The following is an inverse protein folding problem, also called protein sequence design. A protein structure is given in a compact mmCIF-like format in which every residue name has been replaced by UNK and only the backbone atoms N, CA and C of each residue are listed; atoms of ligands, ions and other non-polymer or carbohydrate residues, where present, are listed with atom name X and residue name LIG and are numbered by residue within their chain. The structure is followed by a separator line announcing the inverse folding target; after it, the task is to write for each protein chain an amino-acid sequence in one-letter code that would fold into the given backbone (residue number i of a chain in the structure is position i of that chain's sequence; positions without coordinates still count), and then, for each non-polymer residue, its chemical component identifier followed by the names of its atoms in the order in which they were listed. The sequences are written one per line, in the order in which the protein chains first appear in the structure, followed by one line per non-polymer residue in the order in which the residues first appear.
data_IF_516103496900
#
_entry.id   IF_516103496900
#
_cell.length_a   1.000
_cell.length_b   1.000
_cell.length_c   1.000
_cell.angle_alpha   90.00
_cell.angle_beta   90.00
_cell.angle_gamma   90.00
#
_symmetry.space_group_name_H-M   'P 1'
#
loop_
_entity.id
_entity.type
_entity.pdbx_description
1 polymer ?
#
# COMPACT_ATOMS: atom_id res chain seq x y z
N UNK A 1 17.64 -30.76 -1.16
CA UNK A 1 17.40 -30.83 -2.46
C UNK A 1 16.69 -29.74 -2.48
N UNK A 2 16.98 -29.01 -3.80
CA UNK A 2 15.59 -27.38 -3.68
C UNK A 2 15.03 -28.20 -4.63
N UNK A 3 13.87 -28.25 -5.04
CA UNK A 3 13.32 -28.67 -6.17
C UNK A 3 12.60 -27.83 -7.45
N UNK A 4 13.20 -26.26 -7.10
CA UNK A 4 13.31 -25.40 -8.18
C UNK A 4 14.35 -25.08 -8.70
N UNK A 5 15.30 -26.29 -7.76
CA UNK A 5 16.48 -25.74 -8.53
C UNK A 5 17.48 -27.05 -8.44
N UNK A 6 16.86 -28.01 -8.85
CA UNK A 6 17.82 -29.19 -9.13
C UNK A 6 18.92 -29.13 -9.14
N UNK A 7 19.97 -30.23 -8.55
CA UNK A 7 21.17 -30.43 -8.56
C UNK A 7 21.31 -31.70 -9.21
N UNK A 8 20.85 -32.84 -9.57
CA UNK A 8 20.80 -33.89 -10.14
C UNK A 8 20.63 -33.83 -11.59
N UNK A 9 22.10 -34.83 -12.15
CA UNK A 9 22.33 -34.69 -13.55
C UNK A 9 21.32 -34.51 -14.68
N UNK A 10 20.04 -35.02 -14.59
CA UNK A 10 18.99 -34.10 -15.24
C UNK A 10 18.21 -32.97 -15.25
N UNK A 11 17.74 -32.80 -14.22
CA UNK A 11 17.18 -31.81 -13.42
C UNK A 11 15.76 -32.03 -13.69
N UNK A 12 15.43 -33.64 -13.72
CA UNK A 12 13.95 -33.81 -13.04
C UNK A 12 13.60 -33.92 -11.55
N UNK A 13 14.48 -33.79 -10.95
CA UNK A 13 14.09 -33.58 -9.15
C UNK A 13 14.03 -35.32 -8.42
N UNK A 14 14.62 -36.31 -9.15
CA UNK A 14 14.79 -37.66 -8.99
C UNK A 14 16.48 -37.90 -8.93
N UNK A 15 17.03 -37.98 -7.52
CA UNK A 15 18.14 -38.38 -7.44
C UNK A 15 18.55 -40.14 -7.03
N UNK A 16 19.15 -40.47 -7.88
CA UNK A 16 19.90 -41.74 -8.56
C UNK A 16 20.77 -41.77 -6.77
N UNK A 17 20.43 -42.92 -5.79
CA UNK A 17 21.71 -43.06 -4.83
C UNK A 17 21.96 -44.24 -4.92
N UNK A 18 23.47 -44.39 -4.64
CA UNK A 18 23.86 -45.89 -4.71
C UNK A 18 24.37 -45.99 -3.00
N UNK A 19 23.40 -46.37 -2.21
CA UNK A 19 24.72 -47.09 -1.06
C UNK A 19 25.27 -48.47 -0.92
N UNK A 20 26.96 -48.16 -0.63
CA UNK A 20 27.45 -49.29 -0.74
C UNK A 20 27.69 -50.01 1.12
N UNK A 21 28.02 -51.02 1.67
CA UNK A 21 28.09 -51.16 2.56
C UNK A 21 29.22 -52.39 2.38
N UNK A 22 30.28 -52.39 3.24
CA UNK A 22 31.62 -53.20 3.32
C UNK A 22 32.21 -53.48 4.61
N UNK A 23 32.13 -54.99 4.86
CA UNK A 23 32.94 -55.88 6.34
C UNK A 23 34.28 -55.28 5.96
N UNK A 24 35.10 -54.84 4.84
CA UNK A 24 36.54 -54.56 4.55
C UNK A 24 36.77 -55.63 3.46
N UNK A 25 36.27 -57.03 3.19
CA UNK A 25 36.49 -57.94 2.71
C UNK A 25 35.71 -58.32 1.62
N UNK A 26 34.40 -57.88 1.52
CA UNK A 26 33.11 -58.11 1.35
C UNK A 26 32.80 -56.57 0.89
N UNK A 27 31.86 -56.28 -0.01
CA UNK A 27 30.80 -55.40 -0.56
C UNK A 27 29.35 -55.52 -0.69
N UNK A 28 28.39 -55.16 -0.79
CA UNK A 28 27.50 -55.01 -1.40
C UNK A 28 26.73 -53.49 -1.64
N UNK A 29 26.14 -53.62 -2.62
CA UNK A 29 25.61 -51.98 -3.22
C UNK A 29 24.13 -52.21 -3.79
N UNK A 30 23.11 -51.16 -3.24
CA UNK A 30 21.98 -51.13 -3.92
C UNK A 30 21.34 -49.46 -3.94
N UNK A 31 20.89 -49.51 -5.33
CA UNK A 31 20.78 -48.52 -5.39
C UNK A 31 18.97 -48.12 -5.50
N UNK A 32 19.05 -46.46 -4.80
CA UNK A 32 17.74 -45.90 -4.78
C UNK A 32 17.09 -45.15 -5.09
N UNK A 33 16.08 -44.71 -5.50
CA UNK A 33 16.06 -43.27 -6.13
C UNK A 33 15.18 -42.36 -4.86
N UNK A 34 15.69 -41.17 -4.74
CA UNK A 34 15.09 -40.00 -3.81
C UNK A 34 14.19 -38.79 -5.06
N UNK A 35 12.89 -39.04 -4.54
CA UNK A 35 11.83 -38.05 -5.16
C UNK A 35 12.06 -36.95 -4.22
N UNK A 36 12.51 -35.42 -4.86
CA UNK A 36 11.79 -34.25 -4.64
C UNK A 36 10.82 -34.34 -4.76
N UNK A 37 9.78 -33.40 -4.24
CA UNK A 37 8.38 -33.26 -4.23
C UNK A 37 8.45 -31.51 -3.74
N UNK A 38 7.61 -30.81 -4.45
CA UNK A 38 7.52 -29.74 -4.68
C UNK A 38 6.85 -29.33 -3.09
N UNK A 39 7.18 -28.66 -2.46
CA UNK A 39 6.40 -28.22 -1.21
C UNK A 39 5.87 -26.55 -2.20
N UNK A 40 4.67 -26.76 -2.16
CA UNK A 40 4.30 -25.12 -2.34
C UNK A 40 4.12 -24.10 -1.68
N UNK A 41 4.15 -24.28 -0.65
CA UNK A 41 4.57 -23.16 0.47
C UNK A 41 5.43 -22.72 0.65
N UNK A 42 6.63 -23.11 -0.25
CA UNK A 42 7.79 -22.18 -0.37
C UNK A 42 8.29 -21.54 -1.94
N UNK A 43 7.47 -21.83 -2.59
CA UNK A 43 7.08 -21.66 -4.04
C UNK A 43 7.36 -20.28 -4.73
N UNK A 44 8.47 -19.34 -5.09
CA UNK A 44 8.93 -17.82 -4.97
C UNK A 44 7.74 -17.57 -6.41
N UNK A 45 7.45 -18.76 -6.89
CA UNK A 45 6.53 -18.32 -8.70
C UNK A 45 5.21 -18.56 -8.03
N UNK A 46 4.79 -18.54 -6.66
CA UNK A 46 3.54 -18.63 -7.26
C UNK A 46 2.78 -17.38 -7.00
N UNK A 47 1.92 -16.98 -7.67
CA UNK A 47 0.52 -16.17 -8.22
C UNK A 47 -0.11 -15.90 -6.42
N UNK A 48 -0.45 -15.13 -6.17
CA UNK A 48 -1.45 -14.20 -5.15
C UNK A 48 -2.20 -15.27 -5.75
N UNK A 49 -3.22 -16.08 -4.65
CA UNK A 49 -4.70 -16.41 -4.47
C UNK A 49 -5.33 -16.09 -4.06
N UNK A 50 -5.49 -14.74 -4.43
CA UNK A 50 -7.16 -13.81 -3.77
C UNK A 50 -6.94 -13.87 -2.33
N UNK A 51 -6.53 -14.07 -1.31
CA UNK A 51 -6.36 -13.87 0.32
C UNK A 51 -5.31 -13.30 0.93
N UNK A 52 -6.00 -12.84 1.35
CA UNK A 52 -4.97 -11.77 2.56
C UNK A 52 -4.96 -12.50 3.71
N UNK A 53 -3.84 -12.39 4.13
CA UNK A 53 -3.57 -13.32 5.53
C UNK A 53 -3.76 -12.58 6.44
N UNK A 54 -4.02 -12.65 7.62
CA UNK A 54 -4.39 -11.94 8.89
C UNK A 54 -3.74 -12.54 10.03
N UNK A 55 -1.87 -11.86 10.20
CA UNK A 55 -1.51 -12.52 11.28
C UNK A 55 -0.56 -11.63 11.99
N UNK A 56 0.13 -12.36 12.74
CA UNK A 56 1.83 -11.32 13.41
C UNK A 56 2.99 -11.80 13.01
N UNK A 57 2.88 -12.45 11.41
CA UNK A 57 4.25 -12.93 11.00
C UNK A 57 4.93 -11.78 10.46
N UNK A 58 4.34 -10.72 10.20
CA UNK A 58 4.75 -9.41 9.32
C UNK A 58 5.12 -8.26 10.18
N UNK A 59 4.99 -8.11 12.03
CA UNK A 59 4.90 -6.76 12.52
C UNK A 59 5.90 -5.99 11.94
N UNK A 60 5.39 -4.68 11.98
CA UNK A 60 3.77 -3.94 12.20
C UNK A 60 2.95 -4.27 11.47
N UNK A 61 2.64 -4.43 10.60
CA UNK A 61 2.01 -5.04 9.37
C UNK A 61 0.87 -6.82 9.73
N UNK A 62 -0.48 -6.03 10.07
CA UNK A 62 -1.10 -6.65 10.55
C UNK A 62 -1.70 -7.92 9.45
N UNK A 63 -1.46 -7.06 8.21
CA UNK A 63 -1.67 -8.18 6.93
C UNK A 63 -1.33 -8.02 5.59
N UNK A 64 -0.79 -9.32 5.29
CA UNK A 64 0.31 -9.36 4.22
C UNK A 64 -0.67 -10.51 3.25
N UNK A 65 -0.38 -9.70 1.48
CA UNK A 65 -0.41 -11.10 0.34
C UNK A 65 1.18 -11.52 -0.03
N UNK A 66 1.46 -12.75 -0.72
CA UNK A 66 2.47 -12.53 -0.83
C UNK A 66 2.22 -12.80 -2.82
N UNK A 67 3.38 -12.31 -3.72
CA UNK A 67 2.76 -12.46 -5.31
C UNK A 67 4.39 -12.20 -5.82
N UNK A 68 4.56 -13.41 -6.31
CA UNK A 68 5.79 -13.93 -7.25
C UNK A 68 7.10 -13.44 -6.21
N UNK A 69 6.86 -13.59 -4.60
CA UNK A 69 8.07 -13.51 -3.89
C UNK A 69 8.19 -11.96 -3.64
N UNK A 70 7.00 -11.14 -4.16
CA UNK A 70 7.14 -10.01 -2.93
C UNK A 70 6.38 -9.99 -2.14
N UNK A 71 6.49 -9.85 -0.64
CA UNK A 71 5.90 -9.89 -0.11
C UNK A 71 4.85 -8.22 0.63
N UNK A 72 4.03 -8.39 0.07
CA UNK A 72 2.80 -6.53 0.57
C UNK A 72 2.54 -7.20 1.57
N UNK A 73 2.91 -5.90 2.88
CA UNK A 73 2.14 -6.09 4.21
C UNK A 73 1.77 -4.52 3.98
N UNK A 74 0.55 -4.83 5.10
CA UNK A 74 -0.09 -3.30 5.13
C UNK A 74 -0.24 -3.67 7.02
N UNK A 75 -0.31 -1.97 7.03
CA UNK A 75 -0.65 -1.71 8.42
C UNK A 75 -2.26 -1.72 8.54
N UNK A 76 -2.40 -1.64 10.13
CA UNK A 76 -3.96 -2.25 10.72
C UNK A 76 -5.03 -1.04 9.93
N UNK A 77 -4.80 0.38 9.56
CA UNK A 77 -5.36 1.32 9.42
C UNK A 77 -5.54 1.85 7.53
N UNK A 78 -4.85 0.50 6.44
CA UNK A 78 -5.32 0.17 5.33
C UNK A 78 -6.51 -0.52 5.44
N UNK A 79 -7.44 -0.23 4.23
CA UNK A 79 -8.85 -1.17 4.21
C UNK A 79 -8.20 -2.60 3.16
N UNK A 80 -8.52 -3.54 3.30
CA UNK A 80 -9.13 -4.93 2.67
C UNK A 80 -8.42 -4.97 1.49
N UNK A 81 -9.69 -3.72 0.66
CA UNK A 81 -10.25 -3.57 -0.96
C UNK A 81 -8.50 -3.05 -1.43
N UNK A 82 -7.83 -1.82 -0.61
CA UNK A 82 -6.59 -1.49 -0.88
C UNK A 82 -5.79 -2.40 -1.31
N UNK A 83 -5.59 -2.83 -0.34
CA UNK A 83 -4.17 -4.51 -0.08
C UNK A 83 -4.44 -5.04 -1.13
N UNK A 84 -6.12 -5.78 -1.40
CA UNK A 84 -6.38 -6.46 -2.70
C UNK A 84 -5.86 -6.06 -4.19
N UNK A 85 -6.18 -4.90 -4.04
CA UNK A 85 -5.66 -3.75 -5.43
C UNK A 85 -3.94 -3.60 -5.82
N UNK A 86 -3.77 -3.80 -4.50
CA UNK A 86 -2.24 -4.01 -4.45
C UNK A 86 -1.45 -5.31 -5.36
N UNK A 87 -1.88 -6.01 -4.12
CA UNK A 87 -1.82 -7.15 -4.98
C UNK A 87 -1.95 -8.17 -6.04
N UNK A 88 -3.47 -7.49 -6.32
CA UNK A 88 -3.78 -7.83 -7.72
C UNK A 88 -2.93 -7.09 -8.89
N UNK A 89 -2.82 -5.89 -9.08
CA UNK A 89 -1.72 -4.88 -9.91
C UNK A 89 -0.41 -5.97 -9.83
N UNK A 90 0.49 -5.94 -8.67
CA UNK A 90 1.45 -6.23 -8.56
C UNK A 90 1.73 -7.74 -8.97
N UNK A 91 0.73 -8.74 -9.36
CA UNK A 91 0.45 -10.07 -9.63
C UNK A 91 0.01 -10.30 -10.98
N UNK A 92 -0.41 -9.61 -11.32
CA UNK A 92 -1.07 -8.27 -12.85
C UNK A 92 0.49 -8.27 -13.59
N UNK A 93 1.19 -7.82 -13.02
CA UNK A 93 2.12 -6.98 -13.81
C UNK A 93 3.37 -8.12 -13.97
N UNK A 94 3.58 -9.34 -12.74
CA UNK A 94 4.55 -10.32 -12.48
C UNK A 94 4.19 -11.48 -13.59
N UNK A 95 2.77 -11.59 -13.56
CA UNK A 95 2.17 -12.85 -14.57
C UNK A 95 2.87 -13.21 -15.96
N UNK A 96 2.68 -14.55 -16.60
CA UNK A 96 3.25 -14.82 -17.74
C UNK A 96 2.00 -14.91 -18.65
N UNK A 97 2.81 -14.90 -19.91
CA UNK A 97 1.69 -14.81 -20.92
C UNK A 97 2.88 -15.81 -22.19
N UNK A 98 2.12 -16.29 -23.25
CA UNK A 98 3.11 -16.70 -24.71
C UNK A 98 4.20 -16.09 -25.28
N UNK A 99 4.10 -14.37 -24.57
CA UNK A 99 5.46 -14.04 -25.02
C UNK A 99 6.56 -13.64 -23.86
N UNK A 100 6.45 -14.31 -23.16
CA UNK A 100 7.19 -14.02 -21.93
C UNK A 100 8.50 -14.82 -22.42
N UNK A 101 9.49 -14.12 -21.93
CA UNK A 101 10.92 -14.52 -21.77
C UNK A 101 11.14 -14.63 -20.15
N UNK A 102 11.01 -16.51 -20.28
CA UNK A 102 10.80 -17.13 -19.05
C UNK A 102 12.24 -17.12 -18.19
N UNK A 103 13.22 -16.96 -18.95
CA UNK A 103 14.61 -17.00 -18.22
C UNK A 103 14.95 -15.86 -17.09
N UNK A 104 14.38 -14.64 -17.64
CA UNK A 104 14.83 -13.33 -16.91
C UNK A 104 13.84 -13.24 -16.57
N UNK A 105 12.19 -13.68 -16.33
CA UNK A 105 11.29 -13.64 -15.78
C UNK A 105 11.54 -14.46 -14.23
N UNK A 106 12.30 -15.51 -14.58
CA UNK A 106 12.52 -16.46 -13.21
C UNK A 106 13.52 -16.35 -12.85
N UNK A 107 14.82 -15.45 -13.21
CA UNK A 107 15.64 -14.57 -12.29
C UNK A 107 15.51 -13.55 -11.48
N UNK A 108 14.39 -12.93 -12.25
CA UNK A 108 14.15 -11.68 -11.68
C UNK A 108 12.99 -11.96 -10.24
N UNK A 109 11.96 -12.95 -10.20
CA UNK A 109 11.21 -13.73 -9.25
C UNK A 109 12.03 -14.48 -8.15
N UNK A 110 12.77 -15.41 -8.82
CA UNK A 110 13.79 -15.49 -7.92
C UNK A 110 14.68 -14.81 -7.08
N UNK A 111 14.85 -13.66 -7.47
CA UNK A 111 16.06 -12.32 -6.90
C UNK A 111 14.72 -11.84 -5.80
N UNK A 112 13.47 -11.60 -5.91
CA UNK A 112 12.81 -11.38 -5.30
C UNK A 112 12.70 -11.92 -3.61
N UNK A 113 12.15 -13.36 -3.92
CA UNK A 113 12.48 -14.48 -2.62
C UNK A 113 13.91 -14.41 -2.12
N UNK A 114 15.10 -14.31 -2.74
CA UNK A 114 15.86 -14.54 -2.51
C UNK A 114 16.77 -13.35 -1.53
N UNK A 115 16.31 -12.39 -1.77
CA UNK A 115 16.65 -10.87 -0.98
C UNK A 115 15.08 -10.09 0.06
N UNK A 116 14.20 -11.46 0.15
CA UNK A 116 13.26 -11.12 1.06
C UNK A 116 12.83 -9.57 0.85
N UNK A 117 12.26 -9.63 -0.49
CA UNK A 117 11.53 -8.44 -0.87
C UNK A 117 10.38 -7.64 -0.18
N UNK A 118 10.13 -6.42 -0.22
CA UNK A 118 8.79 -6.12 0.82
C UNK A 118 8.28 -4.82 0.61
N UNK A 119 6.86 -5.19 -0.02
CA UNK A 119 6.59 -3.99 0.02
C UNK A 119 5.85 -3.06 0.89
N UNK A 120 5.73 -2.49 1.39
CA UNK A 120 4.92 -1.56 2.51
C UNK A 120 3.82 -1.11 1.95
N UNK A 121 2.78 -1.20 2.71
CA UNK A 121 1.71 -0.27 2.34
C UNK A 121 1.13 0.39 3.70
N UNK A 122 0.52 1.58 3.97
CA UNK A 122 -0.02 2.53 4.89
C UNK A 122 -1.06 3.13 4.48
N UNK A 123 -2.00 3.76 5.03
CA UNK A 123 -2.83 4.75 5.43
C UNK A 123 -2.68 5.93 5.53
N UNK A 124 -2.38 6.94 4.58
CA UNK A 124 -1.13 8.27 4.94
C UNK A 124 -1.70 9.42 3.70
N UNK A 125 -1.69 10.65 3.75
CA UNK A 125 -1.48 11.39 2.86
C UNK A 125 0.28 11.25 2.38
N UNK A 126 0.00 11.71 0.73
CA UNK A 126 1.68 12.16 0.90
C UNK A 126 2.72 13.09 1.61
N UNK A 127 1.81 14.07 1.71
CA UNK A 127 2.07 15.34 2.68
C UNK A 127 2.22 14.88 4.37
N UNK A 128 1.94 14.08 4.89
CA UNK A 128 1.86 13.22 6.16
C UNK A 128 2.48 12.38 5.99
N UNK A 129 3.35 11.24 4.75
CA UNK A 129 4.08 10.85 5.15
C UNK A 129 5.29 10.79 5.76
N UNK A 130 5.51 10.25 7.00
CA UNK A 130 6.43 9.76 7.56
C UNK A 130 6.56 8.45 7.81
N UNK A 131 7.90 8.07 7.05
CA UNK A 131 8.35 6.46 7.32
C UNK A 131 9.19 6.04 8.27
N UNK A 132 8.81 7.42 9.27
CA UNK A 132 9.81 7.10 10.76
C UNK A 132 8.99 6.20 11.21
N UNK A 133 8.47 4.67 10.40
CA UNK A 133 8.30 3.46 11.46
C UNK A 133 9.63 3.29 12.18
N UNK A 134 9.46 3.19 13.73
CA UNK A 134 10.49 2.62 14.64
C UNK A 134 9.64 1.70 15.47
N UNK A 135 10.08 0.85 15.94
CA UNK A 135 10.16 0.09 17.55
C UNK A 135 9.22 0.09 18.02
N UNK A 136 9.61 1.37 19.07
CA UNK A 136 8.60 2.25 19.80
C UNK A 136 7.49 2.28 19.26
N UNK A 137 7.12 2.80 18.62
CA UNK A 137 5.62 3.40 17.64
C UNK A 137 4.86 2.39 17.52
N UNK A 138 5.84 1.52 16.50
CA UNK A 138 5.52 -0.24 15.74
C UNK A 138 6.41 -1.05 16.24
N UNK A 139 5.89 -1.90 17.06
CA UNK A 139 6.46 -3.21 17.30
C UNK A 139 6.66 -4.08 16.48
N UNK A 140 8.04 -4.63 16.29
CA UNK A 140 8.24 -6.17 15.30
C UNK A 140 8.80 -5.10 13.75
N UNK A 141 8.98 -3.60 14.13
CA UNK A 141 9.52 -2.47 12.93
C UNK A 141 11.22 -3.31 12.82
N UNK A 142 12.25 -3.21 13.86
CA UNK A 142 13.44 -3.66 13.52
C UNK A 142 13.26 -4.79 12.50
N UNK A 143 12.47 -6.11 12.48
CA UNK A 143 13.18 -6.94 12.17
C UNK A 143 12.35 -6.98 10.86
N UNK A 144 11.47 -6.51 10.56
CA UNK A 144 11.12 -5.99 9.13
C UNK A 144 12.37 -5.11 8.53
N UNK A 145 12.76 -3.84 9.39
CA UNK A 145 13.78 -3.27 8.32
C UNK A 145 15.20 -3.90 8.12
N UNK A 146 15.71 -4.64 9.34
CA UNK A 146 16.78 -5.45 9.58
C UNK A 146 17.21 -6.59 8.15
N UNK A 147 15.71 -7.36 8.30
CA UNK A 147 15.70 -8.81 7.43
C UNK A 147 15.23 -8.52 5.91
N UNK A 148 14.71 -7.74 5.77
CA UNK A 148 13.71 -7.26 4.40
C UNK A 148 14.50 -6.47 3.35
N UNK A 149 14.25 -6.18 2.21
CA UNK A 149 14.90 -5.21 0.81
C UNK A 149 13.45 -4.68 1.05
N UNK A 150 13.26 -3.65 1.36
CA UNK A 150 12.62 -2.23 1.31
C UNK A 150 12.72 -1.14 0.32
N UNK A 151 12.00 -0.60 -0.77
CA UNK A 151 12.01 0.40 -1.61
C UNK A 151 10.95 1.49 -0.99
N UNK A 152 10.46 1.51 -1.07
CA UNK A 152 9.11 2.79 -0.73
C UNK A 152 7.84 1.96 -0.37
N UNK A 153 6.74 2.95 0.47
CA UNK A 153 5.72 3.05 0.55
C UNK A 153 4.50 3.57 -0.39
N UNK A 154 3.76 2.32 -0.30
CA UNK A 154 2.30 2.79 -1.15
C UNK A 154 1.45 3.41 0.05
N UNK A 155 0.71 4.45 -0.05
CA UNK A 155 -0.36 4.48 0.96
C UNK A 155 -1.59 4.91 0.23
N UNK A 156 -2.53 4.15 1.13
CA UNK A 156 -4.12 4.88 0.53
C UNK A 156 -4.49 5.82 1.14
N UNK A 157 -4.76 6.57 -0.18
CA UNK A 157 -5.38 7.84 0.53
C UNK A 157 -6.90 7.98 1.30
N UNK A 158 -7.03 8.72 2.68
CA UNK A 158 -7.67 9.11 3.74
C UNK A 158 -8.97 9.82 3.48
N UNK A 159 -9.75 10.22 4.49
CA UNK A 159 -10.54 11.34 3.87
C UNK A 159 -9.53 12.63 4.58
N UNK A 160 -8.92 12.45 5.32
CA UNK A 160 -7.63 13.56 5.39
C UNK A 160 -6.57 14.68 4.64
N UNK A 161 -6.71 12.73 3.12
CA UNK A 161 -5.97 13.35 2.07
C UNK A 161 -6.38 14.59 1.33
N UNK A 162 -5.47 15.40 0.60
CA UNK A 162 -5.88 16.12 -0.56
C UNK A 162 -7.24 15.42 -1.42
N UNK A 163 -8.18 16.11 -1.97
CA UNK A 163 -8.89 15.31 -2.82
C UNK A 163 -8.53 15.19 -3.87
N UNK A 164 -6.89 15.41 -4.46
CA UNK A 164 -6.57 14.95 -5.87
C UNK A 164 -5.65 13.69 -5.67
N UNK A 165 -5.20 13.69 -4.35
CA UNK A 165 -4.25 12.34 -3.96
C UNK A 165 -6.04 10.95 -3.58
N UNK A 166 -7.30 11.04 -3.36
CA UNK A 166 -8.10 10.39 -3.09
C UNK A 166 -8.51 9.96 -4.72
N UNK A 167 -8.83 10.24 -5.59
CA UNK A 167 -9.31 9.83 -6.69
C UNK A 167 -8.51 8.74 -6.91
N UNK A 168 -9.56 7.58 -7.90
CA UNK A 168 -9.24 6.31 -7.94
C UNK A 168 -7.93 6.36 -8.64
N UNK A 169 -8.02 7.49 -9.77
CA UNK A 169 -6.52 7.73 -10.84
C UNK A 169 -5.20 7.86 -10.45
N UNK A 170 -5.32 8.28 -9.13
CA UNK A 170 -4.64 8.62 -8.03
C UNK A 170 -3.62 7.66 -7.02
N UNK A 171 -4.76 7.03 -6.71
CA UNK A 171 -4.40 5.95 -6.09
C UNK A 171 -3.88 4.36 -7.06
N UNK A 172 -4.22 4.65 -7.88
CA UNK A 172 -4.15 3.61 -9.23
C UNK A 172 -2.25 3.99 -9.17
N UNK A 173 -2.24 5.40 -9.98
CA UNK A 173 -0.75 5.87 -9.98
C UNK A 173 0.40 5.75 -8.66
N UNK A 174 -0.59 5.84 -7.54
CA UNK A 174 0.37 5.87 -6.50
C UNK A 174 0.66 4.26 -5.90
N UNK A 175 -0.04 3.07 -6.50
CA UNK A 175 -0.16 1.75 -6.49
C UNK A 175 0.99 1.66 -8.10
N UNK A 176 1.31 1.74 -8.85
CA UNK A 176 2.00 1.92 -10.40
C UNK A 176 3.39 2.19 -9.71
N UNK A 177 3.80 3.39 -9.77
CA UNK A 177 5.05 4.27 -9.27
C UNK A 177 5.86 3.24 -7.89
N UNK A 178 5.00 3.26 -7.34
CA UNK A 178 5.83 2.51 -5.90
C UNK A 178 5.95 0.91 -6.14
N UNK A 179 4.79 0.01 -6.50
CA UNK A 179 5.03 -1.08 -6.96
C UNK A 179 6.31 -1.30 -8.05
N UNK A 180 6.49 -0.55 -9.33
CA UNK A 180 7.46 -0.67 -10.12
C UNK A 180 8.78 0.01 -9.59
N UNK A 181 8.76 0.75 -8.57
CA UNK A 181 10.04 0.67 -7.66
C UNK A 181 10.89 -0.46 -7.15
N UNK A 182 9.81 -0.86 -6.57
CA UNK A 182 10.00 -2.40 -5.80
C UNK A 182 10.59 -3.32 -6.69
N UNK A 183 9.98 -3.22 -8.12
CA UNK A 183 10.10 -4.44 -9.09
C UNK A 183 11.24 -4.31 -9.90
N UNK A 184 12.24 -2.64 -10.36
CA UNK A 184 12.84 -2.24 -10.77
C UNK A 184 14.42 -2.34 -9.36
N UNK A 185 14.47 -2.21 -8.57
CA UNK A 185 14.98 -2.40 -7.68
C UNK A 185 15.31 -3.95 -7.69
N UNK A 186 14.47 -4.69 -8.42
CA UNK A 186 14.11 -6.53 -8.29
C UNK A 186 15.31 -6.77 -9.57
N UNK A 187 15.17 -5.67 -10.95
CA UNK A 187 15.96 -5.36 -12.20
C UNK A 187 17.63 -5.34 -11.65
N UNK A 188 17.69 -3.95 -10.88
CA UNK A 188 19.07 -3.64 -10.37
C UNK A 188 19.84 -5.06 -9.85
N UNK A 189 19.34 -5.96 -9.21
CA UNK A 189 20.16 -6.88 -8.40
C UNK A 189 20.07 -8.01 -9.12
N UNK A 190 19.43 -8.26 -9.92
CA UNK A 190 19.45 -9.30 -11.37
C UNK A 190 20.18 -9.03 -12.41
N UNK A 191 20.03 -7.74 -12.98
CA UNK A 191 20.73 -7.47 -14.54
C UNK A 191 21.94 -6.23 -14.47
N UNK A 192 22.54 -6.35 -14.60
CA UNK A 192 23.90 -5.96 -15.01
C UNK A 192 23.99 -4.01 -15.86
N UNK A 193 22.18 -4.75 -16.65
CA UNK A 193 22.26 -3.51 -17.58
C UNK A 193 21.24 -2.40 -17.11
N UNK A 194 20.28 -2.86 -15.84
CA UNK A 194 19.76 -2.17 -15.11
C UNK A 194 20.65 -1.74 -13.70
N UNK A 195 22.06 -1.86 -13.39
CA UNK A 195 22.15 -1.09 -12.30
C UNK A 195 22.68 0.45 -12.31
N UNK A 196 21.88 0.64 -10.84
CA UNK A 196 21.55 1.90 -10.09
C UNK A 196 23.17 2.59 -10.06
N UNK A 197 24.18 1.64 -10.05
CA UNK A 197 25.41 2.43 -9.49
C UNK A 197 26.35 2.25 -10.27
N UNK A 198 26.12 1.62 -11.88
CA UNK A 198 27.29 1.66 -12.82
C UNK A 198 26.79 3.03 -13.95
N UNK A 199 27.53 3.60 -13.79
CA UNK A 199 27.16 4.88 -15.01
C UNK A 199 27.54 4.19 -16.51
N UNK A 200 27.62 3.04 -17.18
CA UNK A 200 27.60 2.78 -17.99
C UNK A 200 26.62 1.35 -18.19
N UNK A 201 25.66 1.33 -17.69
CA UNK A 201 24.41 0.43 -17.19
C UNK A 201 24.05 1.37 -18.17
N UNK A 202 23.15 0.31 -19.19
CA UNK A 202 21.84 0.91 -20.27
C UNK A 202 20.70 1.83 -19.62
N UNK A 203 20.62 1.26 -18.11
CA UNK A 203 19.36 2.38 -17.60
C UNK A 203 19.96 3.62 -17.79
N UNK A 204 21.20 3.84 -16.91
CA UNK A 204 21.91 4.99 -16.23
C UNK A 204 22.21 5.91 -17.98
N UNK A 205 22.81 5.02 -19.23
CA UNK A 205 22.93 5.86 -20.54
C UNK A 205 21.45 6.36 -20.81
N UNK A 206 20.61 5.33 -20.76
CA UNK A 206 18.66 5.71 -21.08
C UNK A 206 18.24 7.63 -20.15
N UNK A 207 18.71 6.81 -19.01
CA UNK A 207 18.47 8.14 -17.61
C UNK A 207 18.70 9.24 -18.90
N UNK A 208 20.78 9.23 -18.72
CA UNK A 208 21.64 10.39 -19.43
C UNK A 208 21.04 11.28 -20.75
N UNK A 209 20.48 10.25 -21.30
CA UNK A 209 19.81 10.72 -22.41
C UNK A 209 18.75 11.94 -22.46
N UNK A 210 17.45 11.10 -21.54
CA UNK A 210 16.48 11.59 -21.38
C UNK A 210 16.86 13.33 -20.61
N UNK A 211 17.89 12.85 -19.87
CA UNK A 211 18.68 14.38 -18.98
C UNK A 211 18.80 15.60 -19.97
N UNK A 212 19.63 14.96 -20.86
CA UNK A 212 20.67 16.04 -21.96
C UNK A 212 19.60 16.49 -22.94
N UNK A 213 18.74 15.58 -23.41
CA UNK A 213 17.21 15.98 -24.29
C UNK A 213 16.41 16.89 -23.37
N UNK A 214 16.12 16.97 -22.03
CA UNK A 214 14.83 17.67 -21.26
C UNK A 214 14.05 17.13 -21.13
N UNK A 215 13.85 15.90 -20.94
CA UNK A 215 12.63 15.15 -20.89
C UNK A 215 12.75 14.64 -19.68
N UNK A 216 13.69 14.76 -19.08
CA UNK A 216 14.13 13.65 -17.66
C UNK A 216 14.67 15.49 -16.65
N UNK A 217 13.78 15.83 -15.60
CA UNK A 217 14.79 16.82 -14.89
C UNK A 217 13.73 16.04 -13.23
N UNK A 218 15.01 15.70 -12.44
CA UNK A 218 14.77 15.16 -11.41
C UNK A 218 15.12 16.52 -10.33
N UNK A 219 15.59 17.95 -10.51
CA UNK A 219 16.15 18.22 -9.92
C UNK A 219 15.32 19.24 -9.16
N UNK A 220 14.10 19.22 -9.48
CA UNK A 220 12.96 20.29 -8.70
C UNK A 220 12.81 19.53 -7.37
N UNK A 221 12.41 17.90 -7.44
CA UNK A 221 11.97 16.69 -6.41
C UNK A 221 13.49 16.35 -5.56
N UNK A 222 14.46 16.34 -6.52
CA UNK A 222 15.83 15.40 -5.39
C UNK A 222 16.70 16.38 -5.27
N UNK A 223 16.97 17.76 -5.62
CA UNK A 223 17.78 18.47 -6.51
C UNK A 223 19.14 18.39 -5.00
N UNK A 224 17.99 19.01 -3.65
CA UNK A 224 19.04 19.22 -2.66
C UNK A 224 19.39 17.64 -2.12
N UNK A 225 19.37 16.83 -2.66
CA UNK A 225 19.67 15.51 -2.02
C UNK A 225 21.10 15.02 -3.03
N UNK A 226 21.11 15.36 -4.25
CA UNK A 226 22.92 15.84 -4.90
C UNK A 226 23.87 16.34 -4.07
N UNK A 227 23.79 16.94 -3.50
CA UNK A 227 24.75 17.67 -2.39
C UNK A 227 24.88 17.09 -1.11
N UNK A 228 23.99 16.68 -0.41
CA UNK A 228 23.47 15.59 0.71
C UNK A 228 24.02 14.49 0.78
N UNK A 229 23.80 13.39 -0.29
CA UNK A 229 23.99 12.64 -0.67
C UNK A 229 23.85 11.93 -1.98
N UNK A 230 25.03 12.09 -3.14
CA UNK A 230 25.22 12.11 -4.19
C UNK A 230 25.42 10.48 -4.73
N UNK A 231 25.54 9.74 -3.60
CA UNK A 231 25.29 8.18 -4.02
C UNK A 231 23.29 7.92 -4.33
N UNK A 232 22.86 8.11 -2.73
CA UNK A 232 21.48 8.30 -2.77
C UNK A 232 20.71 8.78 -3.61
N UNK A 233 20.68 10.10 -4.18
CA UNK A 233 20.42 10.80 -5.29
C UNK A 233 20.80 10.00 -6.29
N UNK A 234 21.58 9.57 -7.44
CA UNK A 234 21.89 8.65 -8.31
C UNK A 234 21.16 7.38 -8.19
N UNK A 235 20.67 6.90 -7.01
CA UNK A 235 19.68 5.60 -7.39
C UNK A 235 18.23 6.07 -7.09
N UNK A 236 18.01 7.21 -6.46
CA UNK A 236 16.60 7.45 -6.60
C UNK A 236 15.96 7.89 -7.70
N UNK A 237 17.34 8.97 -8.41
CA UNK A 237 16.65 9.30 -10.02
C UNK A 237 16.87 8.23 -10.86
N UNK A 238 17.31 7.23 -10.75
CA UNK A 238 17.32 6.08 -11.65
C UNK A 238 16.10 5.29 -11.26
N UNK A 239 15.76 5.26 -10.36
CA UNK A 239 14.73 4.55 -9.76
C UNK A 239 13.45 5.24 -10.53
N UNK A 240 13.03 6.37 -10.42
CA UNK A 240 12.34 7.18 -10.80
C UNK A 240 12.22 7.27 -12.62
N UNK A 241 13.41 7.23 -13.59
CA UNK A 241 13.23 7.31 -14.44
C UNK A 241 13.24 5.79 -15.11
N UNK A 242 13.15 4.99 -14.39
CA UNK A 242 12.48 3.51 -14.34
C UNK A 242 10.97 3.43 -14.40
N UNK A 243 10.42 3.88 -13.70
CA UNK A 243 9.18 4.36 -13.50
C UNK A 243 8.41 4.57 -14.81
N UNK A 244 8.80 6.15 -15.06
CA UNK A 244 8.61 6.98 -15.85
C UNK A 244 8.48 6.41 -16.98
N UNK A 245 10.05 5.89 -17.48
CA UNK A 245 9.77 4.65 -18.94
C UNK A 245 9.14 3.96 -18.89
N UNK A 246 8.19 2.88 -18.21
CA UNK A 246 8.31 1.89 -18.06
C UNK A 246 6.23 2.42 -18.31
N UNK A 247 5.90 3.31 -17.60
CA UNK A 247 4.39 4.11 -17.06
C UNK A 247 4.19 4.15 -18.33
N UNK A 248 5.00 5.26 -19.66
CA UNK A 248 4.99 5.72 -20.58
C UNK A 248 5.19 4.94 -21.66
N UNK A 249 6.21 3.41 -21.97
CA UNK A 249 5.60 2.54 -22.60
C UNK A 249 4.64 1.90 -22.71
N UNK A 250 3.96 1.79 -21.38
CA UNK A 250 2.45 0.80 -21.35
C UNK A 250 1.42 2.09 -21.81
N UNK A 251 1.93 2.87 -22.42
CA UNK A 251 0.77 4.37 -22.59
C UNK A 251 -0.25 4.62 -21.60
N UNK A 252 0.21 3.94 -20.37
CA UNK A 252 -0.63 4.64 -19.03
C UNK A 252 -0.42 5.89 -18.58
N UNK A 253 1.07 6.77 -18.59
CA UNK A 253 1.10 7.76 -18.07
C UNK A 253 0.39 8.89 -18.26
N UNK A 254 -0.50 9.28 -19.36
CA UNK A 254 -1.08 10.29 -19.29
C UNK A 254 -2.47 9.89 -18.84
N UNK A 255 -2.76 8.84 -18.51
CA UNK A 255 -4.53 8.58 -17.78
C UNK A 255 -3.92 8.83 -16.36
N UNK A 256 -2.90 8.07 -15.96
CA UNK A 256 -2.38 7.93 -14.50
C UNK A 256 -1.36 9.13 -13.74
N UNK A 257 -0.93 9.57 -14.27
CA UNK A 257 -0.01 10.87 -14.09
C UNK A 257 0.43 11.78 -15.08
N UNK A 258 -0.98 12.27 -15.27
CA UNK A 258 -0.75 13.66 -16.61
C UNK A 258 0.17 14.68 -16.04
N UNK A 259 0.27 14.97 -14.87
CA UNK A 259 0.80 16.39 -14.37
C UNK A 259 2.44 16.21 -13.75
N UNK A 260 3.28 15.36 -14.75
CA UNK A 260 4.61 15.51 -14.56
C UNK A 260 5.37 16.38 -14.55
N UNK A 261 4.96 16.74 -15.68
CA UNK A 261 5.94 18.29 -15.67
C UNK A 261 6.35 19.27 -14.82
N UNK A 262 7.60 19.55 -14.56
CA UNK A 262 8.31 19.20 -15.60
C UNK A 262 9.72 18.04 -15.46
N UNK A 263 9.38 17.33 -14.26
CA UNK A 263 10.27 16.38 -14.31
C UNK A 263 9.96 15.20 -15.39
N UNK A 264 8.74 14.85 -15.82
CA UNK A 264 8.95 14.44 -16.97
C UNK A 264 8.00 14.68 -18.14
N UNK A 265 8.67 14.50 -19.48
CA UNK A 265 7.90 15.36 -20.91
C UNK A 265 7.07 14.71 -21.69
N UNK A 266 7.47 13.20 -21.39
CA UNK A 266 7.36 12.37 -22.69
C UNK A 266 5.83 11.77 -22.78
N UNK A 267 4.76 11.59 -23.41
CA UNK A 267 3.58 11.17 -22.62
C UNK A 267 3.26 9.85 -23.31
N UNK A 268 4.07 9.00 -24.35
CA UNK A 268 3.52 8.06 -25.13
C UNK A 268 4.52 7.24 -25.48
N UNK A 269 4.73 5.47 -25.77
CA UNK A 269 5.70 4.82 -26.74
C UNK A 269 6.06 5.39 -27.84
N UNK A 270 5.21 6.21 -28.73
CA UNK A 270 5.44 6.06 -29.85
C UNK A 270 6.33 7.40 -29.33
N UNK A 271 6.23 8.52 -28.64
CA UNK A 271 7.14 9.39 -28.48
C UNK A 271 8.43 8.96 -27.84
N UNK A 272 8.31 7.57 -26.77
CA UNK A 272 9.52 7.77 -26.26
C UNK A 272 10.50 7.12 -27.81
N UNK A 273 9.50 6.32 -28.77
CA UNK A 273 10.52 5.80 -29.66
C UNK A 273 11.47 6.68 -30.59
N UNK A 274 10.84 7.71 -30.74
CA UNK A 274 11.09 8.90 -31.39
C UNK A 274 11.96 9.54 -30.51
N UNK A 275 11.78 10.29 -29.17
CA UNK A 275 12.64 10.79 -28.81
C UNK A 275 13.51 10.46 -27.75
N UNK A 276 13.57 9.41 -27.30
CA UNK A 276 14.55 8.80 -26.26
C UNK A 276 14.77 7.25 -26.53
N UNK A 277 15.32 7.28 -27.65
CA UNK A 277 15.57 5.79 -28.35
C UNK A 277 16.15 4.62 -27.22
N UNK A 278 17.08 5.10 -26.71
CA UNK A 278 18.32 4.28 -25.63
C UNK A 278 17.20 3.86 -24.67
N UNK A 279 16.10 4.71 -23.72
CA UNK A 279 15.09 4.18 -23.24
C UNK A 279 13.65 2.90 -23.67
N UNK A 280 13.59 3.69 -24.95
CA UNK A 280 12.65 2.76 -25.60
C UNK A 280 13.14 1.35 -25.60
N UNK A 281 14.61 1.49 -26.53
CA UNK A 281 15.34 -0.02 -26.45
C UNK A 281 15.71 -0.58 -25.25
N UNK A 282 15.74 -0.19 -24.44
CA UNK A 282 16.08 -0.68 -22.72
C UNK A 282 14.96 -1.59 -22.51
N UNK A 283 13.68 -0.94 -23.00
CA UNK A 283 12.14 -1.43 -22.14
C UNK A 283 11.68 -2.46 -23.07
N UNK A 284 12.08 -2.23 -24.53
CA UNK A 284 12.09 -3.34 -25.88
C UNK A 284 12.53 -4.71 -25.02
N UNK A 285 14.18 -4.82 -25.03
CA UNK A 285 14.56 -5.71 -24.68
C UNK A 285 15.28 -6.80 -23.92
N UNK A 286 14.59 -5.57 -22.12
CA UNK A 286 14.34 -6.59 -20.92
C UNK A 286 12.95 -6.54 -20.10
N UNK A 287 11.93 -5.27 -20.78
CA UNK A 287 10.80 -5.33 -19.97
C UNK A 287 9.88 -5.61 -20.25
N UNK A 288 9.42 -5.39 -22.10
CA UNK A 288 8.61 -6.30 -22.82
C UNK A 288 8.18 -7.30 -22.88
N UNK A 289 9.39 -8.50 -22.80
CA UNK A 289 9.15 -10.03 -22.43
C UNK A 289 9.12 -10.44 -21.00
N UNK A 290 9.21 -9.43 -20.33
CA UNK A 290 8.52 -9.77 -18.43
C UNK A 290 8.05 -9.44 -17.50
N UNK A 291 7.77 -8.29 -18.16
CA UNK A 291 6.38 -7.55 -17.46
C UNK A 291 4.99 -7.61 -17.92
N UNK A 292 4.42 -8.11 -17.55
CA UNK A 292 2.75 -7.57 -18.23
C UNK A 292 2.20 -5.97 -18.03
N UNK A 293 1.56 -5.75 -19.47
CA UNK A 293 1.04 -4.09 -18.77
C UNK A 293 -0.71 -4.19 -18.21
N UNK A 294 -0.60 -4.02 -17.47
CA UNK A 294 -2.01 -3.96 -16.59
C UNK A 294 -3.45 -3.35 -17.39
N UNK A 295 -3.16 -2.89 -18.30
CA UNK A 295 -4.19 -1.97 -19.19
C UNK A 295 -5.07 -1.10 -18.34
N UNK A 296 -4.95 0.05 -19.28
CA UNK A 296 -6.34 0.64 -18.42
C UNK A 296 -7.64 0.23 -18.49
N UNK A 297 -7.50 -0.93 -19.32
CA UNK A 297 -9.27 -1.54 -18.71
C UNK A 297 -9.21 -2.62 -17.85
N UNK A 298 -8.03 -3.20 -17.63
CA UNK A 298 -7.89 -3.84 -16.21
C UNK A 298 -8.01 -3.10 -15.33
N UNK A 299 -7.25 -2.02 -15.04
CA UNK A 299 -7.17 -0.89 -13.68
C UNK A 299 -8.64 -0.17 -13.54
N UNK A 300 -8.63 0.42 -15.02
CA UNK A 300 -10.28 0.87 -14.69
C UNK A 300 -11.89 -0.26 -13.85
N UNK A 301 -11.37 -1.36 -14.16
CA UNK A 301 -12.14 -2.18 -13.52
C UNK A 301 -11.64 -2.73 -12.16
N UNK A 302 -10.98 -2.32 -11.23
CA UNK A 302 -10.57 -2.29 -10.00
C UNK A 302 -11.49 -1.21 -9.13
N UNK A 303 -12.17 -2.18 -8.54
CA UNK A 303 -12.94 -1.35 -7.18
C UNK A 303 -11.60 -1.03 -5.83
N UNK A 304 -12.28 0.34 -5.95
CA UNK A 304 -11.55 1.25 -4.61
C UNK A 304 -12.60 1.11 -3.42
N UNK A 305 -12.80 1.37 -2.71
CA UNK A 305 -13.82 1.61 -1.83
C UNK A 305 -13.68 2.91 -1.72
N UNK A 306 -15.04 3.23 -2.04
CA UNK A 306 -14.96 5.07 -2.11
C UNK A 306 -14.60 5.13 -0.69
N UNK A 307 -13.80 6.10 -0.84
CA UNK A 307 -13.01 6.82 0.53
C UNK A 307 -14.63 8.29 0.64
N UNK A 308 -15.46 7.77 1.58
CA UNK A 308 -16.52 8.55 2.23
C UNK A 308 -15.93 9.82 1.78
N UNK A 309 -16.61 10.56 0.49
CA UNK A 309 -16.59 12.22 -0.24
C UNK A 309 -16.68 12.87 1.01
N UNK A 310 -15.64 14.08 1.55
CA UNK A 310 -15.73 14.30 2.64
C UNK A 310 -16.65 15.58 2.21
N UNK A 311 -17.50 15.02 1.90
CA UNK A 311 -18.54 16.22 1.62
C UNK A 311 -19.95 16.00 1.85
N UNK A 312 -20.21 14.13 2.87
CA UNK A 312 -21.20 14.20 3.62
C UNK A 312 -21.39 14.60 4.96
N UNK A 313 -21.24 16.02 4.84
CA UNK A 313 -21.91 16.39 6.63
C UNK A 313 -23.29 16.08 6.54
N UNK A 314 -23.67 15.61 7.71
CA UNK A 314 -25.20 15.82 8.22
C UNK A 314 -25.24 16.65 9.59
N UNK A 315 -26.38 17.34 8.94
CA UNK A 315 -26.72 18.15 9.96
C UNK A 315 -27.78 17.54 10.93
N UNK A 316 -27.40 17.70 12.58
CA UNK A 316 -28.91 16.89 13.50
C UNK A 316 -28.93 18.30 14.18
N UNK A 317 -30.18 18.50 14.47
CA UNK A 317 -30.56 19.68 15.03
C UNK A 317 -31.09 18.70 16.49
N UNK A 318 -30.29 19.45 17.88
CA UNK A 318 -30.43 19.00 18.64
C UNK A 318 -31.10 20.00 19.70
N UNK A 319 -32.54 19.59 19.88
CA UNK A 319 -33.42 20.64 20.47
C UNK A 319 -33.24 20.05 22.31
N UNK A 320 -34.07 20.61 23.16
CA UNK A 320 -33.83 20.31 24.46
C UNK A 320 -35.50 20.10 25.11
N UNK A 321 -35.92 19.25 26.25
CA UNK A 321 -36.70 19.12 26.77
C UNK A 321 -37.22 18.61 28.21
N UNK A 322 -37.86 18.73 28.85
CA UNK A 322 -38.20 17.99 30.03
C UNK A 322 -37.96 17.00 30.36
N UNK A 323 -37.34 16.21 30.69
CA UNK A 323 -37.60 14.97 30.96
C UNK A 323 -38.20 14.13 31.36
N UNK A 324 -38.81 13.16 30.43
CA UNK A 324 -40.38 12.59 30.90
C UNK A 324 -40.20 10.92 31.98
N UNK A 325 -38.23 10.71 32.38
CA UNK A 325 -38.29 10.13 32.65
C UNK A 325 -37.82 10.16 34.33
N UNK A 326 -38.09 12.00 34.82
CA UNK A 326 -37.09 12.27 35.83
C UNK A 326 -37.06 13.67 35.72
N UNK A 327 -35.84 13.95 36.37
CA UNK A 327 -36.36 15.64 36.68
C UNK A 327 -34.94 16.24 35.70
N UNK A 328 -35.28 17.46 35.52
CA UNK A 328 -34.68 18.06 34.40
C UNK A 328 -34.70 18.21 32.93
N UNK A 329 -33.73 18.79 32.55
CA UNK A 329 -33.95 18.83 30.80
C UNK A 329 -32.96 17.99 30.24
N UNK A 330 -33.53 17.12 28.79
CA UNK A 330 -32.54 16.46 28.32
C UNK A 330 -32.73 16.70 26.99
N UNK A 331 -31.53 16.21 26.24
CA UNK A 331 -31.53 16.61 24.85
C UNK A 331 -32.53 15.41 24.08
N UNK A 332 -33.01 16.01 22.91
CA UNK A 332 -33.82 15.62 22.09
C UNK A 332 -33.23 15.74 20.51
N UNK A 333 -33.13 14.07 19.80
CA UNK A 333 -32.73 14.28 18.58
C UNK A 333 -33.87 13.54 17.83
N UNK A 334 -34.36 14.00 16.93
CA UNK A 334 -35.52 13.60 15.96
C UNK A 334 -36.70 13.27 16.44
N UNK A 335 -37.26 14.07 17.63
CA UNK A 335 -37.71 13.83 18.28
C UNK A 335 -38.09 12.66 19.78
N UNK A 336 -37.00 12.51 19.68
CA UNK A 336 -36.53 11.48 20.61
C UNK A 336 -35.80 11.50 21.59
N UNK A 337 -35.92 11.99 23.27
CA UNK A 337 -35.46 12.26 23.84
C UNK A 337 -33.69 11.26 23.88
N UNK A 338 -33.02 11.56 24.57
CA UNK A 338 -31.70 10.49 24.57
C UNK A 338 -30.97 9.45 23.69
N UNK A 339 -31.58 10.17 22.66
CA UNK A 339 -31.53 8.78 21.38
C UNK A 339 -30.44 8.36 21.09
N UNK A 340 -30.43 6.91 21.68
CA UNK A 340 -29.26 5.97 21.09
C UNK A 340 -29.13 6.23 19.10
N UNK A 341 -27.90 7.04 18.46
CA UNK A 341 -27.38 7.31 17.49
C UNK A 341 -26.44 6.22 16.80
N UNK A 342 -26.49 6.52 15.56
CA UNK A 342 -25.43 5.86 14.74
C UNK A 342 -24.84 6.40 14.07
N UNK A 343 -23.78 6.34 14.16
CA UNK A 343 -22.69 7.49 13.36
C UNK A 343 -21.91 6.44 12.48
N UNK A 344 -21.25 7.10 11.24
CA UNK A 344 -20.86 6.33 9.90
C UNK A 344 -19.18 6.65 10.07
N UNK A 345 -18.11 5.22 9.55
CA UNK A 345 -16.88 6.03 9.67
C UNK A 345 -16.92 6.66 7.88
N UNK A 346 -15.97 7.65 8.28
CA UNK A 346 -15.95 8.40 7.30
C UNK A 346 -16.91 10.11 7.29
N UNK A 347 -17.91 10.06 7.94
CA UNK A 347 -18.46 10.90 7.32
C UNK A 347 -18.42 12.17 8.63
N UNK A 348 -18.96 13.41 8.49
CA UNK A 348 -18.37 14.67 8.99
C UNK A 348 -20.04 14.59 9.98
N UNK A 349 -20.15 15.00 10.94
CA UNK A 349 -22.05 15.06 11.39
C UNK A 349 -21.56 16.44 12.47
N UNK A 350 -22.52 17.72 11.89
CA UNK A 350 -22.45 18.90 12.38
C UNK A 350 -24.25 18.67 13.51
N UNK A 351 -23.63 18.91 14.84
CA UNK A 351 -24.57 18.68 16.24
C UNK A 351 -25.17 20.39 16.03
N UNK A 352 -26.29 20.58 16.09
CA UNK A 352 -26.98 22.47 16.06
C UNK A 352 -27.33 22.32 17.31
N UNK A 353 -26.69 22.99 18.56
CA UNK A 353 -27.29 22.85 19.86
C UNK A 353 -27.47 24.09 20.32
N UNK A 354 -28.34 24.44 21.63
CA UNK A 354 -28.44 25.58 22.41
C UNK A 354 -27.10 25.85 22.43
N UNK A 355 -26.55 27.35 23.05
CA UNK A 355 -25.49 27.41 24.10
C UNK A 355 -25.46 27.47 25.26
N UNK A 356 -26.82 27.62 25.47
CA UNK A 356 -27.14 27.45 27.57
C UNK A 356 -26.88 25.90 27.64
N UNK A 357 -26.77 24.82 26.49
CA UNK A 357 -26.25 23.39 26.76
C UNK A 357 -25.60 22.88 25.81
N UNK A 358 -24.06 22.88 25.61
CA UNK A 358 -22.97 22.49 24.84
C UNK A 358 -23.08 21.45 24.82
N UNK A 359 -23.23 20.78 23.80
CA UNK A 359 -23.50 18.85 22.92
C UNK A 359 -21.50 18.89 22.79
N UNK A 360 -20.86 17.77 23.59
CA UNK A 360 -19.95 17.00 23.66
C UNK A 360 -20.38 16.03 23.59
N UNK A 361 -18.90 14.87 23.45
CA UNK A 361 -18.41 14.03 23.46
C UNK A 361 -17.55 13.02 24.45
N UNK A 362 -17.74 12.13 24.90
CA UNK A 362 -17.11 11.04 25.64
C UNK A 362 -16.71 9.51 25.58
N UNK A 363 -15.65 8.89 25.96
CA UNK A 363 -15.70 7.93 25.99
C UNK A 363 -16.43 6.95 27.43
N UNK A 364 -17.12 7.59 28.40
CA UNK A 364 -17.93 7.22 29.50
C UNK A 364 -19.29 8.12 29.59
N UNK A 365 -19.61 7.57 29.89
CA UNK A 365 -21.48 7.65 29.50
C UNK A 365 -21.52 9.25 31.14
N UNK A 366 -22.15 9.92 30.49
CA UNK A 366 -22.50 11.42 30.79
C UNK A 366 -21.42 12.24 31.19
N UNK A 367 -20.27 12.03 30.34
CA UNK A 367 -19.18 12.54 30.19
C UNK A 367 -18.23 13.14 31.18
N UNK A 368 -18.06 14.23 31.31
CA UNK A 368 -17.10 14.51 32.59
C UNK A 368 -18.19 14.31 34.23
N UNK A 369 -19.19 14.64 33.95
CA UNK A 369 -20.17 14.50 34.99
C UNK A 369 -20.34 12.85 35.45
N UNK A 370 -19.95 11.93 34.61
CA UNK A 370 -19.38 10.55 35.51
C UNK A 370 -17.97 10.23 35.21
N UNK A 371 -17.70 10.86 35.31
CA UNK A 371 -16.03 10.90 35.66
C UNK A 371 -14.65 11.18 34.80
N UNK A 372 -15.36 10.91 33.55
CA UNK A 372 -14.41 10.69 32.38
C UNK A 372 -14.06 11.93 31.80
N UNK A 373 -13.61 12.43 30.80
CA UNK A 373 -12.93 13.22 30.18
C UNK A 373 -13.84 13.60 28.50
N UNK A 374 -13.47 14.54 28.62
CA UNK A 374 -14.21 15.28 26.89
C UNK A 374 -13.28 14.39 25.40
N UNK A 375 -14.33 13.97 24.40
CA UNK A 375 -12.93 13.36 23.44
C UNK A 375 -13.28 14.27 22.44
N UNK A 376 -12.25 14.32 22.01
CA UNK A 376 -11.80 15.82 21.21
C UNK A 376 -11.18 15.46 19.65
N UNK A 377 -11.03 14.10 19.30
CA UNK A 377 -10.18 13.65 17.90
C UNK A 377 -10.95 13.91 17.28
N UNK A 378 -10.80 14.70 15.93
CA UNK A 378 -11.72 14.81 15.01
C UNK A 378 -12.67 15.89 15.28
N UNK A 379 -12.98 16.56 16.45
CA UNK A 379 -14.06 17.27 16.84
C UNK A 379 -13.71 18.82 16.93
N UNK A 380 -14.50 19.76 15.94
CA UNK A 380 -14.85 21.14 16.46
C UNK A 380 -15.85 21.70 17.19
N UNK A 381 -15.73 23.01 18.01
CA UNK A 381 -16.60 23.42 18.39
C UNK A 381 -16.81 25.01 18.10
N UNK A 382 -18.46 25.22 17.65
CA UNK A 382 -17.94 26.80 17.67
C UNK A 382 -19.67 27.13 18.64
N UNK A 383 -19.63 28.53 18.31
CA UNK A 383 -21.09 28.55 19.77
C UNK A 383 -22.70 28.05 19.22
N UNK A 384 -23.13 27.00 19.93
CA UNK A 384 -24.07 26.22 19.11
C UNK A 384 -24.19 25.27 17.89
N UNK A 385 -22.53 24.74 17.64
CA UNK A 385 -22.40 23.95 17.25
C UNK A 385 -21.35 23.16 17.50
N UNK A 386 -21.29 21.79 17.43
CA UNK A 386 -20.48 20.46 17.86
C UNK A 386 -20.35 19.82 16.32
N UNK A 387 -18.83 19.90 16.26
CA UNK A 387 -18.73 18.95 14.33
C UNK A 387 -18.00 17.64 15.14
N UNK A 388 -18.03 16.42 14.46
CA UNK A 388 -17.46 14.85 14.39
C UNK A 388 -16.98 14.76 13.23
N UNK A 389 -16.53 14.46 12.66
CA UNK A 389 -15.88 13.56 11.58
C UNK A 389 -15.13 12.40 12.01
N UNK A 390 -15.97 10.93 11.78
CA UNK A 390 -16.02 9.72 12.61
C UNK A 390 -15.05 9.07 11.84
N UNK A 391 -13.73 8.45 12.19
CA UNK A 391 -12.65 8.01 11.66
C UNK A 391 -12.83 6.11 12.58
N UNK A 392 -11.83 5.41 11.50
CA UNK A 392 -11.77 4.19 12.17
C UNK A 392 -11.12 3.70 13.57
N UNK A 393 -10.65 5.05 13.96
CA UNK A 393 -10.05 4.97 15.35
C UNK A 393 -11.16 5.18 16.35
N UNK A 394 -12.32 6.30 16.07
CA UNK A 394 -13.26 6.35 16.88
C UNK A 394 -13.69 5.48 17.88
N UNK A 395 -13.71 5.74 18.97
CA UNK A 395 -14.14 4.83 19.91
C UNK A 395 -16.22 3.99 19.68
N UNK A 396 -16.04 3.04 19.73
CA UNK A 396 -17.19 2.28 20.14
C UNK A 396 -17.72 1.94 21.30
N UNK A 397 -18.54 1.90 21.80
CA UNK A 397 -19.51 3.20 21.84
C UNK A 397 -19.36 4.78 22.37
N UNK A 398 -19.50 5.59 22.00
CA UNK A 398 -18.74 6.99 21.92
C UNK A 398 -20.27 7.45 22.90
N UNK A 399 -21.07 8.55 24.08
CA UNK A 399 -21.37 9.01 24.49
C UNK A 399 -21.51 10.67 24.55
N UNK A 400 -22.27 11.33 23.91
CA UNK A 400 -22.92 12.51 23.82
C UNK A 400 -23.41 13.08 25.76
N UNK A 401 -23.13 14.12 25.76
CA UNK A 401 -23.61 14.64 26.95
C UNK A 401 -23.65 16.45 26.88
N UNK A 402 -24.46 17.01 28.13
CA UNK A 402 -23.91 18.76 28.19
C UNK A 402 -22.70 19.08 29.09
N UNK A 403 -21.92 19.61 28.51
CA UNK A 403 -20.59 19.98 29.59
C UNK A 403 -20.93 20.78 30.70
N UNK A 404 -22.60 21.25 31.04
CA UNK A 404 -22.52 21.98 31.88
C UNK A 404 -24.26 20.85 32.86
N UNK A 405 -24.77 20.63 32.01
CA UNK A 405 -25.47 19.98 32.97
C UNK A 405 -26.10 18.23 32.86
N UNK A 406 -25.47 17.52 34.04
CA UNK A 406 -25.32 15.81 33.81
C UNK A 406 -27.23 15.75 33.43
N UNK A 407 -26.89 13.90 33.03
CA UNK A 407 -27.57 13.55 32.71
C UNK A 407 -28.63 14.09 31.27
N UNK A 408 -28.31 15.12 30.36
CA UNK A 408 -28.91 15.38 29.06
C UNK A 408 -28.41 14.25 28.27
N UNK A 409 -27.74 13.74 28.03
CA UNK A 409 -27.39 12.88 27.21
C UNK A 409 -27.66 11.66 26.55
N UNK A 410 -26.89 10.58 25.81
CA UNK A 410 -27.14 9.39 25.07
C UNK A 410 -26.24 8.74 24.70
N UNK A 411 -26.22 7.63 23.89
CA UNK A 411 -24.99 6.33 23.44
C UNK A 411 -24.89 7.09 21.71
N UNK A 412 -23.66 7.20 21.57
CA UNK A 412 -23.18 6.72 19.69
C UNK A 412 -22.62 5.61 19.60
N UNK A 413 -22.92 4.36 18.63
CA UNK A 413 -22.64 3.54 18.24
C UNK A 413 -21.63 4.25 17.06
N UNK A 414 -20.67 3.95 16.55
CA UNK A 414 -20.16 3.71 15.32
C UNK A 414 -20.22 2.67 14.21
N UNK A 415 -20.87 3.00 13.51
CA UNK A 415 -21.25 1.95 12.66
C UNK A 415 -20.54 1.73 10.99
N UNK A 416 -20.31 0.71 10.70
CA UNK A 416 -19.56 0.61 9.01
C UNK A 416 -20.49 0.50 8.09
N UNK A 417 -20.37 1.79 6.90
CA UNK A 417 -21.66 1.76 6.28
C UNK A 417 -22.26 0.37 5.56
N UNK A 418 -23.23 0.12 5.50
CA UNK A 418 -24.00 -1.18 5.52
C UNK A 418 -24.19 -1.24 3.62
N UNK A 419 -23.25 -2.18 3.07
CA UNK A 419 -23.01 -1.89 1.96
C UNK A 419 -24.07 -2.88 1.09
N UNK A 420 -25.12 -2.25 0.54
CA UNK A 420 -25.86 -3.27 -0.24
C UNK A 420 -25.20 -3.33 -1.77
#
# INVERSE_FOLDING_TARGET
PDFENPSDSNTDNVYEVTATVSDGSLSDTKNFTITVTNDTSDDSDSAWNGVLIKDDAYKPYDKHATSYGIIIGGLSDVTDGFMTNVANITNRILASNEDTNTTNRTTLIDNFSRNNFFQRVGSTSMSSYDPALNETNYPGWDNINDNYTLVDFIWEATSNSPSDERTKTAQINSILEHILHTITLGYDKSFNSWSYDSDTSDLNLAMNEAISMGHYDPSGNYGSLQSEDPAQYKRIIAQEFAYWMILTEWDLKSTYAPDSSPEWTIQSSSQMSTMLPLAHKLYNDTVAGVLINPTSSYLDGLEFESLPTSNQTETIQVSIEANNNGSGNVYVIDGTQKKSIILEVGKTYVFNHSTAHPFRFSTTSNGTHGGGTEYTDGVTKTSGSTTITISASTPSPLYYYCSIHSGMGGTITIGEEDGY
#
